data_IF_960987273915
#
_entry.id   IF_960987273915
#
_cell.length_a   1.000
_cell.length_b   1.000
_cell.length_c   1.000
_cell.angle_alpha   90.00
_cell.angle_beta   90.00
_cell.angle_gamma   90.00
#
_symmetry.space_group_name_H-M   'P 1'
#
loop_
_entity.id
_entity.type
_entity.pdbx_description
1 polymer ?
#
# COMPACT_ATOMS: atom_id res chain seq x y z
N UNK A 1 -56.83 -16.31 18.32
CA UNK A 1 -56.52 -16.45 16.93
C UNK A 1 -56.34 -15.13 16.51
N UNK A 2 -56.49 -14.00 16.95
CA UNK A 2 -56.40 -13.03 15.86
C UNK A 2 -54.79 -12.13 16.66
N UNK A 3 -54.47 -12.18 18.22
CA UNK A 3 -53.90 -12.03 18.92
C UNK A 3 -52.23 -12.52 18.64
N UNK A 4 -52.38 -13.54 18.27
CA UNK A 4 -51.34 -14.73 17.66
C UNK A 4 -50.85 -13.88 15.82
N UNK A 5 -51.84 -13.64 15.00
CA UNK A 5 -50.96 -13.25 13.53
C UNK A 5 -50.81 -11.47 14.11
N UNK A 6 -51.52 -11.18 14.99
CA UNK A 6 -50.66 -9.84 15.32
C UNK A 6 -49.30 -9.59 15.90
N UNK A 7 -48.83 -10.97 16.87
CA UNK A 7 -47.57 -11.11 17.34
C UNK A 7 -46.78 -11.30 16.40
N UNK A 8 -47.10 -12.52 15.28
CA UNK A 8 -46.24 -12.86 14.16
C UNK A 8 -46.03 -11.74 13.09
N UNK A 9 -46.80 -10.53 12.87
CA UNK A 9 -46.82 -9.85 11.71
C UNK A 9 -45.52 -8.62 12.57
N UNK A 10 -45.91 -8.19 14.17
CA UNK A 10 -45.08 -7.40 14.68
C UNK A 10 -43.69 -7.57 15.30
N UNK A 11 -43.55 -9.01 15.06
CA UNK A 11 -42.35 -9.96 15.27
C UNK A 11 -41.60 -9.79 14.11
N UNK A 12 -42.12 -10.05 12.52
CA UNK A 12 -41.46 -9.56 11.55
C UNK A 12 -41.14 -8.27 11.29
N UNK A 13 -42.24 -7.06 11.65
CA UNK A 13 -41.47 -6.02 11.28
C UNK A 13 -40.31 -5.61 12.35
N UNK A 14 -40.22 -6.00 13.48
CA UNK A 14 -39.24 -5.64 14.02
C UNK A 14 -37.78 -6.56 13.56
N UNK A 15 -37.87 -7.19 12.76
CA UNK A 15 -36.47 -8.19 12.68
C UNK A 15 -36.37 -7.36 11.19
N UNK A 16 -37.28 -7.18 10.41
CA UNK A 16 -37.14 -6.19 9.45
C UNK A 16 -36.16 -4.84 9.76
N UNK A 17 -37.11 -4.06 10.64
CA UNK A 17 -36.40 -2.62 11.04
C UNK A 17 -34.52 -3.06 11.79
N UNK A 18 -34.78 -4.30 12.40
CA UNK A 18 -33.39 -4.57 13.15
C UNK A 18 -32.67 -4.74 11.99
N UNK A 19 -32.46 -5.34 10.97
CA UNK A 19 -31.86 -5.61 9.55
C UNK A 19 -31.45 -4.29 9.19
N UNK A 20 -32.48 -3.76 8.60
CA UNK A 20 -32.06 -1.78 8.31
C UNK A 20 -31.42 -1.63 9.06
N UNK A 21 -31.92 -0.83 10.48
CA UNK A 21 -30.61 -0.40 11.37
C UNK A 21 -29.16 -0.85 11.79
N UNK A 22 -29.00 -2.35 11.42
CA UNK A 22 -27.69 -2.76 11.50
C UNK A 22 -26.94 -2.46 9.72
N UNK A 23 -27.89 -2.78 8.74
CA UNK A 23 -27.18 -2.12 7.37
C UNK A 23 -26.74 -0.47 7.46
N UNK A 24 -27.50 0.55 8.20
CA UNK A 24 -27.43 1.79 8.02
C UNK A 24 -26.75 2.23 9.09
N UNK A 25 -26.32 1.58 10.45
CA UNK A 25 -25.12 1.49 11.29
C UNK A 25 -24.00 1.27 10.83
N UNK A 26 -23.56 -0.23 9.75
CA UNK A 26 -22.55 -0.33 8.67
C UNK A 26 -22.38 0.81 7.90
N UNK A 27 -23.50 0.79 6.98
CA UNK A 27 -22.79 2.47 6.13
C UNK A 27 -22.09 3.73 6.99
N UNK A 28 -23.15 3.72 8.04
CA UNK A 28 -22.83 5.02 8.42
C UNK A 28 -20.97 5.16 9.36
N UNK A 29 -20.68 3.83 9.46
CA UNK A 29 -19.42 3.65 9.96
C UNK A 29 -18.26 3.40 9.61
N UNK A 30 -18.90 3.19 7.78
CA UNK A 30 -18.26 3.20 6.80
C UNK A 30 -17.44 4.41 5.92
N UNK A 31 -18.58 5.16 6.39
CA UNK A 31 -18.33 6.96 5.92
C UNK A 31 -17.45 7.52 6.85
N UNK A 32 -18.06 7.37 8.06
CA UNK A 32 -17.19 7.78 9.53
C UNK A 32 -15.68 7.57 8.46
N UNK A 33 -15.11 6.33 9.15
CA UNK A 33 -13.52 5.69 8.15
C UNK A 33 -13.55 6.91 7.02
N UNK A 34 -14.34 6.74 5.70
CA UNK A 34 -13.78 7.22 4.80
C UNK A 34 -14.11 8.79 5.09
N UNK A 35 -14.51 9.35 5.88
CA UNK A 35 -14.57 11.13 6.13
C UNK A 35 -13.04 11.37 6.78
N UNK A 36 -12.58 9.96 7.81
CA UNK A 36 -11.27 10.44 8.89
C UNK A 36 -10.41 9.98 7.77
N UNK A 37 -10.43 8.98 6.70
CA UNK A 37 -9.60 8.93 5.97
C UNK A 37 -9.01 10.09 4.91
N UNK A 38 -10.05 10.89 4.38
CA UNK A 38 -10.04 12.08 3.70
C UNK A 38 -9.26 13.46 4.11
N UNK A 39 -9.63 13.39 5.67
CA UNK A 39 -9.02 14.56 6.35
C UNK A 39 -7.63 14.05 6.57
N UNK A 40 -7.28 13.20 6.81
CA UNK A 40 -6.08 12.53 7.49
C UNK A 40 -4.91 12.74 6.07
N UNK A 41 -5.96 12.45 4.85
CA UNK A 41 -4.56 12.50 3.37
C UNK A 41 -4.85 14.27 2.94
N UNK A 42 -5.50 15.02 3.58
CA UNK A 42 -5.32 16.52 3.42
C UNK A 42 -4.81 17.05 4.23
N UNK A 43 -4.46 17.09 5.58
CA UNK A 43 -3.13 17.27 6.36
C UNK A 43 -1.99 16.71 5.97
N UNK A 44 -2.24 15.39 5.43
CA UNK A 44 -0.38 14.93 4.63
C UNK A 44 -0.47 15.96 3.31
N UNK A 45 -1.38 16.19 2.70
CA UNK A 45 -0.54 17.40 1.73
C UNK A 45 -0.32 18.70 2.22
N UNK A 46 -1.12 19.11 3.28
CA UNK A 46 -0.40 20.28 3.83
C UNK A 46 1.14 20.33 4.36
N UNK A 47 0.80 19.31 5.78
CA UNK A 47 2.34 19.08 6.16
C UNK A 47 3.47 18.82 4.61
N UNK A 48 2.96 17.62 3.74
CA UNK A 48 4.00 17.74 2.75
C UNK A 48 4.72 18.97 2.19
N UNK A 49 3.42 19.91 1.79
CA UNK A 49 3.89 21.17 1.39
C UNK A 49 4.98 22.41 2.09
N UNK A 50 4.37 22.30 3.22
CA UNK A 50 5.24 22.99 4.14
C UNK A 50 6.31 22.14 4.45
N UNK A 51 7.02 20.96 4.70
CA UNK A 51 8.20 20.25 4.58
C UNK A 51 8.87 21.01 3.20
N UNK A 52 7.84 20.78 2.19
CA UNK A 52 8.97 20.62 0.59
C UNK A 52 9.21 22.70 0.96
N UNK A 53 8.30 23.47 1.31
CA UNK A 53 9.02 24.74 1.97
C UNK A 53 9.86 24.96 2.36
N UNK A 54 10.16 24.38 3.96
CA UNK A 54 10.69 24.42 4.23
C UNK A 54 12.50 24.03 4.13
N UNK A 55 12.48 22.79 3.12
CA UNK A 55 13.31 22.35 2.62
C UNK A 55 14.07 23.31 1.59
N UNK A 56 13.58 24.07 0.71
CA UNK A 56 13.94 25.10 -0.39
C UNK A 56 14.09 26.20 0.42
N UNK A 57 13.54 26.53 1.44
CA UNK A 57 14.26 27.65 2.55
C UNK A 57 15.52 27.30 3.21
N UNK A 58 16.04 26.45 3.48
CA UNK A 58 17.00 25.91 3.53
C UNK A 58 18.17 25.65 2.66
N UNK A 59 17.72 25.63 1.23
CA UNK A 59 18.62 24.98 0.37
C UNK A 59 19.04 26.75 -0.11
N UNK A 60 18.06 27.92 -0.51
CA UNK A 60 18.00 28.45 -0.80
C UNK A 60 19.22 29.61 0.41
N UNK A 61 19.00 29.46 1.20
CA UNK A 61 19.41 30.16 2.30
C UNK A 61 18.41 31.49 3.25
N UNK A 62 17.23 31.60 2.10
CA UNK A 62 16.47 32.49 2.63
C UNK A 62 15.85 32.95 3.92
N UNK A 63 16.18 32.01 4.56
CA UNK A 63 16.49 32.44 6.30
C UNK A 63 17.42 31.82 6.89
N UNK A 64 17.85 32.83 7.81
CA UNK A 64 18.73 32.57 8.88
C UNK A 64 18.03 31.59 10.09
N UNK A 65 18.98 30.39 10.43
CA UNK A 65 18.03 30.06 11.59
C UNK A 65 17.30 28.35 11.32
N UNK A 66 17.18 28.16 10.16
CA UNK A 66 16.43 26.88 9.50
C UNK A 66 18.17 25.93 9.26
N UNK A 67 17.99 25.03 10.04
CA UNK A 67 19.32 23.62 9.88
C UNK A 67 18.58 22.98 9.48
N UNK A 68 19.70 21.41 9.45
CA UNK A 68 19.25 20.56 8.69
C UNK A 68 18.68 19.56 9.74
N UNK A 69 18.38 19.31 10.84
CA UNK A 69 18.39 18.98 11.72
C UNK A 69 16.67 19.63 12.08
N UNK A 70 16.24 20.83 11.84
CA UNK A 70 14.35 21.04 11.94
C UNK A 70 14.14 20.42 10.50
N UNK A 71 14.96 20.24 9.82
CA UNK A 71 14.15 20.04 8.16
C UNK A 71 13.90 18.17 8.37
N UNK A 72 14.97 17.69 8.80
CA UNK A 72 14.81 16.21 8.91
C UNK A 72 13.97 16.09 9.85
N UNK A 73 13.94 16.32 10.99
CA UNK A 73 12.31 16.46 11.84
C UNK A 73 10.88 16.55 11.22
N UNK A 74 10.99 17.46 10.43
CA UNK A 74 9.81 17.87 10.21
C UNK A 74 9.34 16.61 8.91
N UNK A 75 10.22 15.93 8.55
CA UNK A 75 10.34 15.17 7.52
C UNK A 75 10.02 14.15 8.03
N UNK A 76 10.22 13.54 9.34
CA UNK A 76 9.95 12.36 10.08
C UNK A 76 8.75 12.91 10.75
N UNK A 77 8.21 13.78 11.05
CA UNK A 77 7.13 13.77 10.97
C UNK A 77 5.66 13.52 10.09
N UNK A 78 6.15 13.65 9.19
CA UNK A 78 5.18 13.45 7.60
C UNK A 78 5.42 11.73 7.33
N UNK A 79 6.53 11.14 7.05
CA UNK A 79 6.79 9.98 7.39
C UNK A 79 5.52 9.22 8.49
N UNK A 80 6.13 9.13 10.01
CA UNK A 80 5.35 8.69 10.85
C UNK A 80 4.07 8.75 10.45
N UNK A 81 3.76 10.40 10.30
CA UNK A 81 2.22 9.95 10.10
C UNK A 81 1.51 9.55 8.68
N UNK A 82 2.23 9.28 7.57
CA UNK A 82 2.00 8.71 6.98
C UNK A 82 1.65 7.23 6.71
N UNK A 83 2.14 6.49 7.95
CA UNK A 83 2.16 5.03 8.60
C UNK A 83 0.99 4.66 9.34
N UNK A 84 0.78 6.12 9.70
CA UNK A 84 -0.51 6.34 10.97
C UNK A 84 -1.94 6.41 9.98
N UNK A 85 -2.00 6.78 8.56
CA UNK A 85 -3.27 6.89 8.33
C UNK A 85 -4.12 5.24 7.99
N UNK A 86 -3.64 4.40 7.83
CA UNK A 86 -3.47 3.08 7.70
C UNK A 86 -4.06 2.96 6.09
N UNK A 87 -3.33 3.24 5.13
CA UNK A 87 -3.57 3.31 3.90
C UNK A 87 -2.83 1.76 3.32
N UNK A 88 -3.77 1.31 2.85
CA UNK A 88 -3.27 -0.01 2.16
C UNK A 88 -1.96 0.45 1.40
N UNK A 89 -1.07 -1.35 1.19
CA UNK A 89 0.09 -1.06 0.26
C UNK A 89 -0.50 -0.48 -1.08
N UNK A 90 -1.86 -1.10 -1.19
CA UNK A 90 -1.96 -0.89 -2.82
C UNK A 90 -2.03 0.79 -3.20
N UNK A 91 -2.98 1.31 -1.85
CA UNK A 91 -3.34 2.81 -2.41
C UNK A 91 -2.26 3.39 -2.39
N UNK A 92 -0.74 3.22 -1.31
CA UNK A 92 0.02 3.55 -1.31
C UNK A 92 1.19 3.93 -2.65
N UNK A 93 0.99 2.21 -3.58
CA UNK A 93 1.75 2.39 -5.02
C UNK A 93 0.73 2.50 -5.67
N UNK A 94 -0.21 2.93 -5.95
CA UNK A 94 -1.31 3.68 -6.51
C UNK A 94 -0.79 5.15 -7.01
N UNK A 95 -1.05 5.88 -5.33
CA UNK A 95 -0.76 7.00 -4.73
C UNK A 95 0.81 7.61 -5.85
N UNK A 96 1.71 7.08 -5.10
CA UNK A 96 3.06 7.29 -5.65
C UNK A 96 3.20 7.04 -7.50
N UNK A 97 2.24 5.95 -7.94
CA UNK A 97 2.43 5.84 -8.98
C UNK A 97 1.95 7.12 -10.00
N UNK A 98 0.46 7.31 -9.67
CA UNK A 98 0.07 8.57 -10.40
C UNK A 98 0.94 10.06 -9.66
N UNK A 99 1.14 10.01 -8.92
CA UNK A 99 2.22 11.20 -8.58
C UNK A 99 3.50 10.92 -9.39
N UNK A 100 3.89 10.28 -9.91
CA UNK A 100 5.56 10.22 -10.83
C UNK A 100 4.87 9.92 -12.46
N UNK A 101 3.83 10.12 -12.57
CA UNK A 101 3.56 9.45 -14.00
C UNK A 101 3.76 7.87 -14.40
N UNK A 102 4.48 6.89 -13.44
CA UNK A 102 4.49 5.70 -13.71
C UNK A 102 3.27 4.96 -13.87
N UNK A 103 3.42 4.10 -14.95
CA UNK A 103 1.92 3.39 -14.89
C UNK A 103 2.20 1.99 -14.49
N UNK A 104 1.30 1.38 -13.87
CA UNK A 104 1.28 0.36 -13.12
C UNK A 104 0.79 -1.14 -13.73
N UNK A 105 0.95 -1.71 -14.43
CA UNK A 105 0.53 -3.16 -14.44
C UNK A 105 0.10 -4.24 -13.87
N UNK A 106 -0.81 -5.15 -13.62
CA UNK A 106 -1.01 -6.20 -13.09
C UNK A 106 -1.80 -6.91 -13.85
N UNK A 107 -1.32 -8.54 -14.22
CA UNK A 107 -1.65 -9.79 -14.81
C UNK A 107 -1.82 -10.87 -14.06
N UNK A 108 -3.29 -11.23 -13.89
CA UNK A 108 -2.96 -12.34 -13.02
C UNK A 108 -4.10 -11.91 -12.04
N UNK A 109 -4.58 -13.69 -11.28
CA UNK A 109 -5.20 -13.34 -9.97
C UNK A 109 -4.26 -12.52 -9.09
N UNK A 110 -4.84 -11.62 -8.82
CA UNK A 110 -3.62 -10.85 -7.45
C UNK A 110 -4.34 -11.60 -5.81
N UNK A 111 -3.48 -11.90 -5.05
CA UNK A 111 -3.63 -12.66 -3.58
C UNK A 111 -4.16 -11.68 -2.77
N UNK A 112 -4.94 -12.37 -2.17
CA UNK A 112 -5.67 -11.37 -0.75
C UNK A 112 -4.79 -11.67 0.67
N UNK A 113 -5.54 -10.55 1.60
CA UNK A 113 -4.46 -10.48 2.61
C UNK A 113 -3.71 -10.40 3.20
N UNK A 114 -2.71 -11.17 3.51
CA UNK A 114 -1.11 -10.53 3.78
C UNK A 114 -0.17 -10.69 2.46
N UNK A 115 -0.42 -11.83 1.81
CA UNK A 115 0.27 -11.89 0.38
C UNK A 115 -0.06 -10.78 -0.32
N UNK A 116 -1.48 -10.25 -0.41
CA UNK A 116 -1.50 -8.83 -1.24
C UNK A 116 -0.83 -7.59 -0.98
N UNK A 117 -0.67 -7.61 0.55
CA UNK A 117 0.07 -6.97 1.39
C UNK A 117 1.87 -6.69 1.01
N UNK A 118 1.60 -7.90 1.13
CA UNK A 118 3.61 -8.13 0.65
C UNK A 118 3.59 -7.79 -1.00
N UNK A 119 2.95 -8.22 -1.64
CA UNK A 119 2.71 -8.42 -3.51
C UNK A 119 3.35 -6.49 -3.40
N UNK A 120 1.93 -5.82 -3.33
CA UNK A 120 1.96 -4.36 -3.63
C UNK A 120 3.43 -3.74 -2.69
N UNK A 121 3.78 -4.50 -1.58
CA UNK A 121 5.31 -4.02 -0.74
C UNK A 121 6.08 -3.86 -1.40
N UNK A 122 6.33 -5.36 -2.43
CA UNK A 122 7.55 -4.99 -3.88
C UNK A 122 7.56 -4.69 -4.92
N UNK A 123 5.89 -4.57 -4.95
CA UNK A 123 5.52 -3.14 -6.36
C UNK A 123 6.39 -1.79 -5.89
N UNK A 124 5.81 -1.20 -4.77
CA UNK A 124 6.07 -0.04 -4.40
C UNK A 124 7.51 0.22 -4.13
N UNK A 125 8.41 -0.85 -3.77
CA UNK A 125 10.13 -0.76 -3.83
C UNK A 125 10.45 -0.87 -5.32
N UNK A 126 9.75 -1.97 -6.15
CA UNK A 126 10.32 -1.70 -7.25
C UNK A 126 10.18 -0.55 -8.29
N UNK A 127 8.74 0.69 -7.91
CA UNK A 127 8.55 1.43 -8.42
C UNK A 127 9.61 2.46 -7.95
N UNK A 128 10.03 3.08 -6.64
CA UNK A 128 10.57 3.56 -6.52
C UNK A 128 12.16 4.08 -7.02
N UNK A 129 12.63 2.74 -7.08
CA UNK A 129 13.83 1.77 -7.80
C UNK A 129 13.66 2.64 -9.47
N UNK A 130 12.82 1.93 -9.60
CA UNK A 130 12.61 2.32 -11.28
C UNK A 130 11.85 4.17 -11.46
N UNK A 131 11.91 4.69 -10.78
CA UNK A 131 11.45 6.16 -10.94
C UNK A 131 13.13 6.38 -10.65
N UNK A 132 14.10 6.37 -9.72
CA UNK A 132 15.11 6.93 -9.27
C UNK A 132 16.84 6.52 -10.11
N UNK A 133 16.42 5.00 -10.69
CA UNK A 133 17.69 4.57 -11.45
C UNK A 133 17.05 4.00 -12.99
N UNK A 134 16.08 4.32 -13.10
CA UNK A 134 15.86 3.27 -14.48
C UNK A 134 14.93 4.27 -15.41
N UNK A 135 14.41 5.28 -14.84
CA UNK A 135 13.57 6.49 -15.28
C UNK A 135 12.89 5.87 -16.44
N UNK A 136 12.07 4.77 -15.73
CA UNK A 136 11.01 3.59 -16.03
C UNK A 136 9.63 4.72 -16.14
N UNK A 137 8.85 4.51 -17.14
CA UNK A 137 7.46 4.95 -17.65
C UNK A 137 6.29 3.99 -17.00
N UNK A 138 6.90 2.69 -17.23
CA UNK A 138 5.89 1.80 -16.80
C UNK A 138 6.35 0.39 -15.59
N UNK A 139 6.21 0.51 -14.95
CA UNK A 139 6.24 -0.85 -13.83
C UNK A 139 4.87 -2.13 -14.02
N UNK A 140 5.35 -3.13 -14.39
CA UNK A 140 4.52 -4.59 -14.45
C UNK A 140 4.80 -5.34 -13.31
N UNK A 141 3.58 -6.38 -12.56
CA UNK A 141 3.72 -7.42 -12.00
C UNK A 141 2.94 -8.41 -12.76
N UNK A 142 3.64 -9.72 -13.53
CA UNK A 142 2.84 -11.09 -13.58
C UNK A 142 3.13 -12.10 -12.31
N UNK A 143 1.94 -12.63 -11.95
CA UNK A 143 1.30 -12.98 -10.85
C UNK A 143 0.95 -15.11 -11.43
N UNK A 144 1.37 -15.33 -10.84
CA UNK A 144 1.41 -17.17 -11.46
C UNK A 144 0.66 -17.40 -9.62
N UNK A 145 -0.32 -18.34 -9.99
CA UNK A 145 -0.83 -18.98 -8.60
C UNK A 145 -1.02 -20.91 -8.63
N UNK A 146 -0.13 -21.24 -7.69
CA UNK A 146 -0.41 -22.63 -7.49
C UNK A 146 -1.10 -22.89 -6.30
N UNK A 147 -1.17 -24.27 -5.83
CA UNK A 147 -2.25 -24.75 -4.80
C UNK A 147 -1.64 -24.19 -3.38
N UNK A 148 -0.57 -23.80 -3.46
CA UNK A 148 0.70 -23.67 -2.17
C UNK A 148 1.00 -22.33 -2.01
N UNK A 149 1.32 -21.79 -3.51
CA UNK A 149 1.68 -20.60 -3.33
C UNK A 149 1.55 -19.44 -4.24
N UNK A 150 1.84 -18.41 -3.93
CA UNK A 150 1.97 -17.07 -5.26
C UNK A 150 3.48 -17.17 -5.86
N UNK A 151 3.76 -16.49 -7.32
CA UNK A 151 4.82 -16.35 -7.58
C UNK A 151 4.67 -15.07 -8.46
N UNK A 152 5.23 -13.98 -7.51
CA UNK A 152 5.31 -12.38 -8.09
C UNK A 152 6.52 -12.03 -9.00
N UNK A 153 6.28 -11.71 -10.54
CA UNK A 153 7.31 -11.20 -11.04
C UNK A 153 7.29 -9.91 -11.34
N UNK A 154 8.17 -9.09 -10.76
CA UNK A 154 8.59 -7.50 -10.95
C UNK A 154 9.22 -7.31 -11.91
N UNK A 155 8.97 -6.13 -12.87
CA UNK A 155 9.65 -6.03 -13.95
C UNK A 155 8.90 -4.19 -14.36
N UNK A 156 10.43 -3.56 -14.93
CA UNK A 156 10.11 -2.57 -15.10
C UNK A 156 10.72 -1.91 -16.68
N UNK A 157 9.82 -1.35 -17.51
CA UNK A 157 10.72 -0.84 -18.86
C UNK A 157 11.86 0.33 -18.82
N UNK A 158 12.19 0.55 -17.75
CA UNK A 158 13.52 1.35 -17.80
C UNK A 158 14.74 0.71 -18.50
N UNK A 159 15.48 1.55 -17.86
CA UNK A 159 17.33 1.26 -17.90
C UNK A 159 17.59 -0.02 -17.39
N UNK A 160 18.14 -1.05 -18.12
CA UNK A 160 18.91 -1.90 -17.59
C UNK A 160 19.88 -1.37 -16.94
N UNK A 161 20.49 -2.19 -15.41
CA UNK A 161 21.03 -1.92 -14.46
C UNK A 161 22.82 -2.07 -15.37
N UNK A 162 23.40 -1.26 -15.25
CA UNK A 162 25.06 -1.48 -15.58
C UNK A 162 25.91 -2.59 -15.13
N UNK A 163 25.39 -2.89 -13.85
CA UNK A 163 25.97 -4.14 -13.21
C UNK A 163 25.19 -4.85 -12.40
N UNK A 164 25.60 -5.83 -11.66
CA UNK A 164 25.09 -6.72 -10.71
C UNK A 164 24.44 -5.35 -9.51
N UNK A 165 23.04 -5.48 -9.10
CA UNK A 165 22.49 -4.65 -8.13
C UNK A 165 23.26 -4.91 -6.78
N UNK A 166 24.05 -4.59 -5.85
CA UNK A 166 24.06 -4.56 -4.60
C UNK A 166 22.46 -4.48 -4.08
N UNK A 167 22.44 -5.42 -2.97
CA UNK A 167 21.19 -4.65 -2.23
C UNK A 167 20.86 -3.68 -1.62
N UNK A 168 20.78 -2.46 -1.56
CA UNK A 168 20.47 -1.63 -0.42
C UNK A 168 18.93 -1.95 0.62
N UNK A 169 18.81 -0.77 1.16
CA UNK A 169 17.98 -0.54 2.44
C UNK A 169 16.89 -1.40 2.11
N UNK A 170 15.92 -0.58 0.72
CA UNK A 170 14.86 -1.08 0.51
C UNK A 170 14.30 -2.22 0.01
N UNK A 171 15.52 -2.86 -0.77
CA UNK A 171 15.45 -4.38 -1.36
C UNK A 171 15.83 -5.33 0.01
N UNK A 172 16.58 -4.87 0.67
CA UNK A 172 17.17 -5.67 1.91
C UNK A 172 15.73 -5.72 3.19
N UNK A 173 15.55 -4.54 3.23
CA UNK A 173 13.81 -5.20 4.25
C UNK A 173 12.79 -5.76 3.45
N UNK A 174 13.25 -5.42 2.43
CA UNK A 174 11.50 -6.31 1.70
C UNK A 174 12.04 -7.62 1.21
N UNK A 175 13.50 -8.21 1.48
CA UNK A 175 13.67 -9.44 1.40
C UNK A 175 13.29 -9.95 2.81
N UNK A 176 13.82 -9.27 3.85
CA UNK A 176 13.47 -9.82 5.29
C UNK A 176 11.67 -9.94 5.77
N UNK A 177 11.34 -8.80 5.22
CA UNK A 177 9.57 -9.29 5.28
C UNK A 177 9.02 -10.13 4.58
N UNK A 178 9.51 -10.44 3.45
CA UNK A 178 9.15 -11.52 2.54
C UNK A 178 9.43 -13.38 3.42
N UNK A 179 10.99 -13.51 3.71
CA UNK A 179 11.34 -14.32 4.66
C UNK A 179 10.60 -14.61 6.04
N UNK A 180 10.67 -13.43 6.23
CA UNK A 180 9.65 -13.85 7.82
C UNK A 180 8.26 -14.24 7.68
N UNK A 181 7.56 -13.95 6.31
CA UNK A 181 6.28 -15.05 6.25
C UNK A 181 6.68 -15.93 5.01
N UNK A 182 7.84 -16.45 5.12
CA UNK A 182 8.43 -17.90 5.00
C UNK A 182 8.39 -17.77 3.48
N UNK A 183 8.20 -16.67 2.60
CA UNK A 183 8.51 -16.60 1.45
C UNK A 183 9.84 -17.05 0.65
N UNK A 184 9.97 -16.44 -0.37
CA UNK A 184 10.95 -16.44 -0.35
C UNK A 184 11.43 -14.98 -1.88
N UNK A 185 12.48 -14.31 -1.89
CA UNK A 185 12.71 -13.21 -3.15
C UNK A 185 13.97 -13.76 -3.80
N UNK A 186 14.11 -13.78 -4.88
CA UNK A 186 15.17 -13.31 -6.01
C UNK A 186 15.11 -11.99 -6.55
N UNK A 187 16.27 -11.61 -6.70
CA UNK A 187 16.70 -10.51 -7.43
C UNK A 187 17.69 -10.52 -8.22
N UNK A 188 17.20 -10.56 -9.89
CA UNK A 188 17.94 -10.29 -11.32
C UNK A 188 18.57 -9.20 -11.66
N UNK A 189 19.87 -8.84 -12.14
CA UNK A 189 20.15 -6.88 -12.40
C UNK A 189 20.27 -7.47 -13.58
N UNK A 190 21.21 -8.68 -14.53
CA UNK A 190 21.75 -8.46 -15.71
C UNK A 190 20.61 -9.78 -16.09
N UNK A 191 20.22 -9.93 -17.95
CA UNK A 191 20.24 -8.45 -18.59
C UNK A 191 19.62 -7.24 -18.24
N UNK A 192 18.61 -7.12 -17.76
CA UNK A 192 17.58 -6.70 -17.51
C UNK A 192 17.14 -7.04 -15.64
N UNK A 193 16.85 -6.01 -15.08
CA UNK A 193 15.88 -6.33 -13.70
C UNK A 193 14.66 -7.10 -13.39
N UNK A 194 14.88 -7.87 -13.18
CA UNK A 194 13.69 -8.35 -12.03
C UNK A 194 13.55 -8.83 -11.19
N UNK A 195 12.67 -8.59 -10.19
CA UNK A 195 12.35 -9.39 -8.64
C UNK A 195 11.20 -10.52 -9.19
N UNK A 196 11.30 -11.44 -8.55
CA UNK A 196 10.71 -12.51 -8.28
C UNK A 196 10.61 -12.88 -6.54
N UNK A 197 9.26 -12.82 -6.44
CA UNK A 197 8.76 -13.36 -4.92
C UNK A 197 7.90 -14.55 -4.69
N UNK A 198 8.01 -15.55 -3.91
CA UNK A 198 7.17 -16.81 -3.83
C UNK A 198 6.52 -16.72 -2.26
N UNK A 199 5.31 -16.85 -2.31
CA UNK A 199 4.89 -16.34 -1.17
C UNK A 199 3.65 -17.65 -1.25
N UNK A 200 3.83 -18.32 0.14
CA UNK A 200 3.37 -19.36 0.79
C UNK A 200 1.72 -19.02 0.94
N UNK A 201 0.57 -19.64 0.52
CA UNK A 201 -0.84 -19.04 0.89
C UNK A 201 -0.86 -19.53 1.83
N UNK A 202 -1.15 -18.82 2.21
CA UNK A 202 -1.30 -19.41 4.52
C UNK A 202 -3.10 -19.63 4.44
N UNK A 203 -3.26 -20.56 4.60
CA UNK A 203 -4.55 -21.31 4.13
C UNK A 203 -5.47 -20.78 5.60
N UNK A 204 -6.52 -20.52 4.57
CA UNK A 204 -7.56 -19.67 5.60
C UNK A 204 -8.11 -20.76 6.90
N UNK A 205 -7.07 -20.46 8.15
CA UNK A 205 -7.45 -21.31 9.34
C UNK A 205 -8.79 -21.01 9.89
N UNK A 206 -9.98 -21.31 9.30
CA UNK A 206 -11.31 -21.53 9.18
C UNK A 206 -10.75 -22.14 10.72
N UNK A 207 -11.56 -21.00 11.85
CA UNK A 207 -11.90 -21.53 13.27
C UNK A 207 -12.91 -22.73 12.95
N UNK A 208 -12.52 -23.69 13.50
CA UNK A 208 -13.43 -24.64 14.19
C UNK A 208 -13.68 -24.20 15.45
#
# INVERSE_FOLDING_TARGET
QRALVQLADDSRKLAEDSEKLKQLSGNVGALAREKERLDAKSSMHDNLAACITLTKQYITGEFDGIDADVVCREWEKVITFRDAIGLSAKEKLLDSAKTSGVTVRIRGEEPTGGEAELMYTAMQVCLTNAIQYANATEVSANIWENEYSYTVMIRNNGKPPEKEITEGGGLTNLRHRIENSGGKMTVQSLPEFSLVIEMPKHGNSGGG
#
